data_IF_739785191418
#
_entry.id   IF_739785191418
#
_cell.length_a   1.000
_cell.length_b   1.000
_cell.length_c   1.000
_cell.angle_alpha   90.00
_cell.angle_beta   90.00
_cell.angle_gamma   90.00
#
_symmetry.space_group_name_H-M   'P 1'
#
loop_
_entity.id
_entity.type
_entity.pdbx_description
1 polymer ?
#
# COMPACT_ATOMS: atom_id res chain seq x y z
N UNK A 1 55.97 -26.69 9.69
CA UNK A 1 56.05 -25.56 8.34
C UNK A 1 55.07 -24.98 8.32
N UNK A 2 55.65 -23.47 8.64
CA UNK A 2 54.56 -21.95 9.15
C UNK A 2 53.64 -21.61 7.37
N UNK A 3 52.29 -22.30 7.15
CA UNK A 3 51.71 -21.42 6.16
C UNK A 3 51.40 -19.88 5.98
N UNK A 4 52.65 -19.56 4.98
CA UNK A 4 52.28 -17.44 4.47
C UNK A 4 51.01 -17.34 4.61
N UNK A 5 50.50 -16.83 5.45
CA UNK A 5 49.08 -16.30 5.08
C UNK A 5 49.02 -15.49 4.18
N UNK A 6 48.45 -15.60 3.07
CA UNK A 6 48.50 -14.69 2.01
C UNK A 6 47.30 -13.71 2.44
N UNK A 7 47.87 -12.17 2.82
CA UNK A 7 46.98 -11.45 2.91
C UNK A 7 46.03 -10.56 1.53
N UNK A 8 45.03 -10.30 1.97
CA UNK A 8 44.53 -9.29 0.45
C UNK A 8 45.67 -7.87 0.51
N UNK A 9 45.51 -7.73 -0.61
CA UNK A 9 46.13 -6.97 -1.07
C UNK A 9 45.20 -4.88 -1.17
N UNK A 10 45.77 -4.06 -0.89
CA UNK A 10 45.34 -2.82 -1.05
C UNK A 10 44.47 -2.74 -2.19
N UNK A 11 45.23 -2.67 -3.31
CA UNK A 11 45.10 -2.71 -4.63
C UNK A 11 43.48 -3.42 -5.12
N UNK A 12 43.50 -5.09 -4.73
CA UNK A 12 42.22 -5.66 -4.46
C UNK A 12 41.28 -5.36 -3.78
N UNK A 13 41.70 -4.82 -2.48
CA UNK A 13 40.38 -4.11 -1.89
C UNK A 13 39.62 -2.87 -2.47
N UNK A 14 40.36 -2.11 -2.75
CA UNK A 14 39.88 -0.89 -3.93
C UNK A 14 39.02 -0.99 -5.23
N UNK A 15 39.41 -2.62 -5.61
CA UNK A 15 38.37 -3.24 -7.22
C UNK A 15 37.08 -3.58 -6.51
N UNK A 16 37.36 -3.79 -5.33
CA UNK A 16 36.21 -4.95 -4.64
C UNK A 16 35.58 -3.91 -4.45
N UNK A 17 35.58 -2.83 -3.25
CA UNK A 17 34.90 -1.27 -3.19
C UNK A 17 34.31 -1.15 -4.41
N UNK A 18 35.07 -0.99 -5.47
CA UNK A 18 34.37 0.05 -6.75
C UNK A 18 33.56 -0.71 -7.07
N UNK A 19 33.83 -2.21 -7.36
CA UNK A 19 32.69 -3.10 -7.92
C UNK A 19 31.08 -3.36 -7.29
N UNK A 20 31.61 -2.86 -5.92
CA UNK A 20 30.40 -3.16 -5.26
C UNK A 20 29.43 -2.01 -5.32
N UNK A 21 30.75 -0.85 -4.91
CA UNK A 21 29.53 0.54 -5.07
C UNK A 21 28.78 0.61 -6.27
N UNK A 22 29.10 0.09 -7.66
CA UNK A 22 28.30 -0.09 -8.68
C UNK A 22 26.95 -0.70 -8.65
N UNK A 23 27.27 -1.80 -7.91
CA UNK A 23 26.11 -3.12 -7.67
C UNK A 23 25.09 -2.43 -6.84
N UNK A 24 25.82 -1.87 -5.62
CA UNK A 24 24.47 -1.25 -5.00
C UNK A 24 23.62 0.03 -5.23
N UNK A 25 24.31 0.74 -6.41
CA UNK A 25 23.81 1.75 -6.76
C UNK A 25 22.54 1.48 -7.91
N UNK A 26 22.53 0.09 -8.42
CA UNK A 26 21.75 -0.54 -8.78
C UNK A 26 20.49 -1.29 -8.01
N UNK A 27 21.39 -1.76 -7.16
CA UNK A 27 20.37 -2.86 -6.00
C UNK A 27 19.56 -1.95 -5.09
N UNK A 28 19.90 -0.92 -4.56
CA UNK A 28 19.56 -0.15 -3.38
C UNK A 28 17.74 0.67 -3.66
N UNK A 29 18.10 1.08 -4.73
CA UNK A 29 16.84 1.46 -5.28
C UNK A 29 15.79 0.66 -5.88
N UNK A 30 16.21 -0.72 -6.60
CA UNK A 30 15.08 -1.82 -6.60
C UNK A 30 15.15 -2.66 -5.35
N UNK A 31 15.30 -2.40 -4.58
CA UNK A 31 15.19 -3.49 -3.12
C UNK A 31 14.03 -2.41 -2.32
N UNK A 32 14.14 -0.67 -2.61
CA UNK A 32 13.23 -0.24 -2.06
C UNK A 32 11.95 -0.38 -2.69
N UNK A 33 12.08 -0.17 -4.03
CA UNK A 33 10.74 -0.77 -4.74
C UNK A 33 10.17 -2.32 -4.46
N UNK A 34 10.85 -3.09 -4.52
CA UNK A 34 10.33 -4.13 -3.66
C UNK A 34 9.66 -4.32 -2.69
N UNK A 35 10.30 -3.73 -1.84
CA UNK A 35 9.57 -3.06 -0.13
C UNK A 35 8.52 -2.69 -0.21
N UNK A 36 8.44 -1.52 -1.37
CA UNK A 36 7.39 -0.44 -1.17
C UNK A 36 6.25 -1.17 -1.89
N UNK A 37 6.08 -2.20 -2.62
CA UNK A 37 5.12 -2.82 -2.99
C UNK A 37 5.04 -4.38 -2.19
N UNK A 38 5.49 -4.55 -1.51
CA UNK A 38 5.33 -5.60 0.06
C UNK A 38 4.46 -4.54 0.61
N UNK A 39 4.63 -3.38 1.32
CA UNK A 39 4.13 -2.43 2.02
C UNK A 39 2.28 -2.16 1.16
N UNK A 40 2.64 -1.88 0.13
CA UNK A 40 1.22 -1.89 -0.52
C UNK A 40 0.51 -2.45 -1.17
N UNK A 41 0.79 -3.41 -0.96
CA UNK A 41 -0.04 -4.94 -1.15
C UNK A 41 -1.11 -4.98 0.50
N UNK A 42 -0.17 -4.98 1.39
CA UNK A 42 -1.23 -5.06 3.01
C UNK A 42 -2.27 -4.16 2.67
N UNK A 43 -2.66 -3.30 2.22
CA UNK A 43 -3.60 -1.78 2.02
C UNK A 43 -4.32 -2.55 0.71
N UNK A 44 -3.64 -3.31 0.12
CA UNK A 44 -4.72 -4.02 -0.91
C UNK A 44 -5.64 -5.37 -0.45
N UNK A 45 -4.96 -6.13 0.28
CA UNK A 45 -5.62 -7.43 1.23
C UNK A 45 -6.67 -6.67 2.09
N UNK A 46 -6.29 -5.76 2.74
CA UNK A 46 -6.98 -5.29 3.81
C UNK A 46 -8.57 -4.86 3.31
N UNK A 47 -8.13 -4.14 2.47
CA UNK A 47 -9.54 -3.32 1.53
C UNK A 47 -10.04 -5.06 0.70
N UNK A 48 -9.60 -5.72 0.39
CA UNK A 48 -10.04 -6.96 -0.08
C UNK A 48 -10.73 -7.99 0.63
N UNK A 49 -10.20 -8.17 1.62
CA UNK A 49 -10.85 -8.30 2.91
C UNK A 49 -12.75 -7.87 3.42
N UNK A 50 -12.70 -6.70 3.31
CA UNK A 50 -13.71 -5.19 3.45
C UNK A 50 -14.77 -5.73 1.96
N UNK A 51 -14.70 -6.37 1.24
CA UNK A 51 -15.65 -6.29 0.08
C UNK A 51 -16.81 -7.32 0.02
N UNK A 52 -16.83 -8.20 0.38
CA UNK A 52 -18.00 -9.06 1.19
C UNK A 52 -18.66 -8.62 2.35
N UNK A 53 -18.22 -8.31 3.08
CA UNK A 53 -18.91 -7.62 3.86
C UNK A 53 -19.71 -6.29 3.75
N UNK A 54 -18.77 -5.84 3.21
CA UNK A 54 -19.69 -4.22 2.16
C UNK A 54 -20.65 -4.86 1.26
N UNK A 55 -20.64 -6.17 0.39
CA UNK A 55 -21.51 -6.11 -0.67
C UNK A 55 -22.91 -6.45 0.40
N UNK A 56 -22.51 -7.47 1.11
CA UNK A 56 -23.72 -7.83 1.93
C UNK A 56 -24.44 -6.77 2.60
N UNK A 57 -24.04 -5.68 3.54
CA UNK A 57 -24.38 -4.78 3.86
C UNK A 57 -25.25 -3.42 3.13
N UNK A 58 -24.62 -3.42 1.81
CA UNK A 58 -25.30 -2.64 0.54
C UNK A 58 -26.44 -3.36 0.37
N UNK A 59 -26.42 -4.93 0.18
CA UNK A 59 -27.71 -5.15 -0.53
C UNK A 59 -28.54 -5.67 0.74
N UNK A 60 -28.09 -5.79 2.09
CA UNK A 60 -29.10 -5.69 3.20
C UNK A 60 -30.07 -4.27 3.17
N UNK A 61 -29.18 -2.82 2.83
CA UNK A 61 -30.07 -1.76 3.02
C UNK A 61 -29.48 -0.81 1.70
N UNK A 62 -29.08 0.51 1.80
CA UNK A 62 -28.71 0.72 0.56
C UNK A 62 -26.89 1.31 0.77
N UNK A 63 -26.12 2.10 -0.25
CA UNK A 63 -25.02 2.27 -0.21
C UNK A 63 -24.74 3.41 0.78
N UNK A 64 -26.41 4.52 0.93
CA UNK A 64 -26.17 5.55 1.87
C UNK A 64 -25.88 5.49 3.48
N UNK A 65 -26.43 3.96 3.77
CA UNK A 65 -26.26 3.17 5.01
C UNK A 65 -25.22 3.01 5.49
N UNK A 66 -24.74 1.76 4.39
CA UNK A 66 -23.91 0.91 4.32
C UNK A 66 -22.72 1.27 4.59
N UNK A 67 -22.47 2.30 3.99
CA UNK A 67 -20.75 2.97 3.34
C UNK A 67 -20.53 3.95 4.28
N UNK A 68 -20.75 3.92 5.52
CA UNK A 68 -20.78 4.65 6.92
C UNK A 68 -19.37 4.02 7.67
N UNK A 69 -18.52 4.98 8.10
CA UNK A 69 -17.80 4.39 9.41
C UNK A 69 -18.31 3.70 10.42
N UNK A 70 -19.94 4.22 10.51
CA UNK A 70 -20.48 3.57 12.75
C UNK A 70 -21.21 2.49 11.44
N UNK A 71 -21.06 1.82 10.07
CA UNK A 71 -21.99 1.20 10.18
C UNK A 71 -21.04 -0.42 10.77
N UNK A 72 -22.05 -1.46 11.29
CA UNK A 72 -21.73 -3.01 12.13
C UNK A 72 -20.92 -3.71 11.24
N UNK A 73 -21.12 -3.73 10.00
CA UNK A 73 -19.82 -4.71 9.43
C UNK A 73 -18.40 -3.66 9.21
N UNK A 74 -18.47 -2.51 9.03
CA UNK A 74 -17.53 -2.29 9.06
C UNK A 74 -16.46 -1.56 10.41
N UNK A 75 -17.39 -1.45 11.63
CA UNK A 75 -16.87 -1.35 13.52
C UNK A 75 -16.43 -2.78 13.46
N UNK A 76 -16.77 -4.05 12.88
CA UNK A 76 -16.31 -5.36 12.89
C UNK A 76 -15.30 -5.48 12.23
N UNK A 77 -14.79 -4.69 11.26
CA UNK A 77 -13.99 -5.16 10.06
C UNK A 77 -12.76 -4.90 11.05
N UNK A 78 -11.40 -5.58 10.22
CA UNK A 78 -9.79 -4.75 10.45
C UNK A 78 -9.59 -3.78 9.46
N UNK A 79 -9.46 -1.92 10.09
CA UNK A 79 -9.48 -1.21 9.67
C UNK A 79 -7.79 -0.67 9.65
N UNK A 80 -6.96 -1.13 10.39
CA UNK A 80 -5.63 -0.74 9.95
C UNK A 80 -5.11 -2.15 10.44
N UNK A 81 -3.57 -2.05 10.03
CA UNK A 81 -2.47 -3.20 9.86
C UNK A 81 -1.29 -2.39 10.40
N UNK A 82 0.10 -3.23 9.62
CA UNK A 82 2.19 -2.99 10.13
C UNK A 82 1.80 -1.71 9.49
N UNK A 83 1.29 -1.73 8.07
CA UNK A 83 1.64 -0.31 7.25
C UNK A 83 0.68 0.65 6.51
N UNK A 84 -0.45 0.25 7.29
CA UNK A 84 -1.77 0.70 7.00
C UNK A 84 -2.48 1.92 8.19
N UNK A 85 -2.57 2.66 8.37
CA UNK A 85 -3.34 3.60 9.40
C UNK A 85 -4.95 3.56 9.75
N UNK A 86 -5.33 3.71 8.61
CA UNK A 86 -7.00 3.49 8.69
C UNK A 86 -7.44 3.28 7.40
N UNK A 87 -8.36 2.37 7.48
CA UNK A 87 -9.42 2.36 5.91
C UNK A 87 -10.78 3.15 6.30
N UNK A 88 -10.40 4.30 5.56
CA UNK A 88 -12.35 4.73 5.94
C UNK A 88 -13.33 4.80 4.56
N UNK A 89 -14.66 4.39 4.63
CA UNK A 89 -15.33 4.27 3.74
C UNK A 89 -16.14 5.75 3.80
N UNK A 90 -16.39 5.92 2.64
CA UNK A 90 -17.07 7.31 1.80
C UNK A 90 -17.72 6.92 0.54
N UNK A 91 -19.00 7.78 0.42
CA UNK A 91 -20.03 7.77 -0.20
C UNK A 91 -19.97 8.61 -1.46
N UNK A 92 -19.60 8.53 -2.97
CA UNK A 92 -19.40 9.50 -3.75
C UNK A 92 -20.01 9.19 -4.96
N UNK A 93 -21.30 9.91 -4.43
CA UNK A 93 -22.52 9.76 -5.82
C UNK A 93 -23.48 8.42 -5.51
N UNK A 94 -23.43 7.32 -6.33
CA UNK A 94 -23.89 6.43 -5.95
C UNK A 94 -23.07 4.70 -5.44
N UNK A 95 -21.83 5.27 -5.15
CA UNK A 95 -20.46 4.49 -5.01
C UNK A 95 -20.11 4.23 -3.84
N UNK A 96 -19.64 3.55 -3.18
CA UNK A 96 -19.01 3.19 -1.78
C UNK A 96 -17.83 3.37 -2.29
N UNK A 97 -16.88 4.06 -2.04
CA UNK A 97 -15.61 3.59 -1.73
C UNK A 97 -14.66 3.53 -0.17
N UNK A 98 -14.12 3.09 -0.28
CA UNK A 98 -12.85 1.97 0.97
C UNK A 98 -11.18 2.51 0.70
N UNK A 99 -11.30 3.74 1.14
CA UNK A 99 -9.54 3.84 0.90
C UNK A 99 -8.78 3.79 2.27
N UNK A 100 -8.14 2.83 2.16
CA UNK A 100 -6.68 2.39 3.07
C UNK A 100 -5.67 3.65 2.95
N UNK A 101 -5.45 4.43 3.94
CA UNK A 101 -4.08 5.66 4.14
C UNK A 101 -2.79 4.66 4.75
N UNK A 102 -1.61 4.35 4.19
CA UNK A 102 -0.51 4.60 4.80
C UNK A 102 0.14 4.97 5.71
N UNK A 103 0.50 4.63 6.84
CA UNK A 103 1.15 5.24 7.70
C UNK A 103 2.55 6.14 6.91
N UNK A 104 3.06 7.22 8.10
CA UNK A 104 4.05 7.62 7.61
C UNK A 104 5.35 7.25 7.83
N UNK A 105 6.56 7.66 7.03
CA UNK A 105 8.05 6.90 7.09
C UNK A 105 8.22 6.86 7.77
N UNK A 106 8.35 8.06 9.18
CA UNK A 106 8.85 7.66 10.76
C UNK A 106 7.83 6.02 11.32
N UNK A 107 6.93 5.58 10.86
CA UNK A 107 6.42 4.43 11.24
C UNK A 107 7.62 3.13 10.66
N UNK A 108 7.75 3.12 10.00
CA UNK A 108 8.63 2.37 8.89
C UNK A 108 7.96 1.75 7.86
N UNK A 109 7.20 2.59 7.57
CA UNK A 109 6.61 2.55 5.89
C UNK A 109 7.65 3.00 4.88
N UNK A 110 8.27 2.84 3.71
CA UNK A 110 8.90 3.66 2.59
C UNK A 110 8.28 4.29 2.30
N UNK A 111 9.61 5.46 1.68
CA UNK A 111 9.25 6.50 1.61
C UNK A 111 8.15 6.86 0.53
N UNK A 112 8.20 6.34 -0.80
CA UNK A 112 7.59 5.46 -1.64
C UNK A 112 5.83 5.52 -1.65
N UNK A 113 5.43 4.71 -0.29
CA UNK A 113 4.27 4.24 -0.04
C UNK A 113 3.89 5.28 1.14
N UNK A 114 4.70 6.00 2.15
CA UNK A 114 4.52 6.55 3.20
C UNK A 114 2.96 7.58 2.64
N UNK A 115 2.32 7.68 3.51
CA UNK A 115 1.23 8.92 3.50
C UNK A 115 -0.23 8.67 2.63
N UNK A 116 0.87 7.86 1.60
CA UNK A 116 -0.15 7.93 0.21
C UNK A 116 -1.69 6.91 0.65
N UNK A 117 -2.30 6.34 -0.58
CA UNK A 117 -3.47 6.15 -0.57
C UNK A 117 -3.78 4.90 -1.59
N UNK A 118 -4.85 4.07 -1.38
CA UNK A 118 -5.40 3.05 -2.20
C UNK A 118 -6.72 3.15 -2.01
N UNK A 119 -7.71 2.89 -3.12
CA UNK A 119 -9.26 3.12 -2.76
C UNK A 119 -9.52 1.98 -3.62
N UNK A 120 -10.77 1.49 -2.72
CA UNK A 120 -11.61 0.41 -3.89
C UNK A 120 -12.94 0.97 -3.86
N UNK A 121 -13.23 1.05 -4.83
CA UNK A 121 -14.85 1.85 -5.25
C UNK A 121 -15.97 0.38 -5.31
N UNK A 122 -16.94 0.66 -4.71
CA UNK A 122 -17.91 -0.28 -5.23
C UNK A 122 -19.00 0.40 -6.04
N UNK A 123 -19.24 -0.02 -6.99
CA UNK A 123 -20.33 0.69 -7.45
C UNK A 123 -21.63 -0.92 -7.93
N UNK A 124 -22.50 -0.02 -6.93
CA UNK A 124 -23.63 -0.98 -6.34
C UNK A 124 -24.60 -1.65 -7.65
N UNK A 125 -25.08 -0.85 -8.54
CA UNK A 125 -25.97 -0.95 -9.55
C UNK A 125 -25.29 -2.00 -10.55
N UNK A 126 -23.98 -2.59 -10.72
CA UNK A 126 -23.45 -3.18 -11.40
C UNK A 126 -22.17 -4.35 -10.58
N UNK A 127 -22.27 -4.48 -9.52
CA UNK A 127 -21.67 -4.68 -8.82
C UNK A 127 -20.05 -5.00 -8.90
N UNK A 128 -19.75 -4.06 -10.06
CA UNK A 128 -18.25 -3.66 -10.14
C UNK A 128 -17.85 -2.92 -9.08
N UNK A 129 -16.42 -3.34 -9.49
CA UNK A 129 -15.08 -3.28 -8.21
C UNK A 129 -14.10 -2.31 -9.29
N UNK A 130 -13.96 -1.56 -8.73
CA UNK A 130 -12.43 -0.81 -9.59
C UNK A 130 -12.12 -0.27 -8.34
N UNK A 131 -10.52 -0.16 -8.80
CA UNK A 131 -9.16 0.22 -7.68
C UNK A 131 -7.96 1.67 -8.11
N UNK A 132 -7.96 2.45 -7.26
CA UNK A 132 -6.99 3.10 -7.84
C UNK A 132 -6.14 4.08 -6.98
N UNK A 133 -5.03 4.53 -6.61
CA UNK A 133 -3.99 4.91 -5.65
C UNK A 133 -3.31 6.31 -6.65
N UNK A 134 -3.10 7.08 -5.68
CA UNK A 134 -1.66 8.02 -5.83
C UNK A 134 -0.11 7.22 -5.25
N UNK A 135 -0.15 6.09 -5.76
CA UNK A 135 0.93 5.53 -5.83
C UNK A 135 1.55 5.24 -6.47
N UNK A 136 3.32 5.36 -7.04
CA UNK A 136 3.38 5.35 -8.53
C UNK A 136 3.52 3.54 -8.92
N UNK A 137 3.14 3.54 -10.12
CA UNK A 137 2.61 2.56 -10.89
C UNK A 137 3.64 1.44 -10.27
N UNK A 138 5.11 1.54 -10.50
CA UNK A 138 6.08 0.88 -10.16
C UNK A 138 5.67 -0.07 -8.77
N UNK A 139 5.19 1.02 -7.79
CA UNK A 139 4.86 0.46 -6.20
C UNK A 139 3.92 -0.16 -6.07
N UNK A 140 2.79 0.66 -6.90
CA UNK A 140 1.15 0.26 -6.87
C UNK A 140 1.09 -1.55 -7.25
N UNK A 141 0.23 -2.01 -6.71
CA UNK A 141 -0.71 -3.41 -6.93
C UNK A 141 -1.26 -3.50 -8.05
N UNK A 142 -1.10 -3.88 -9.36
CA UNK A 142 -1.31 -4.28 -10.05
C UNK A 142 -2.45 -3.88 -10.61
N UNK A 143 -3.61 -4.60 -9.75
CA UNK A 143 -5.13 -4.07 -9.95
C UNK A 143 -5.48 -2.96 -9.30
N UNK A 144 -4.58 -2.20 -9.24
CA UNK A 144 -4.94 -0.97 -8.83
C UNK A 144 -4.22 0.52 -9.42
N UNK A 145 -3.43 0.50 -10.42
CA UNK A 145 -2.69 0.95 -11.05
C UNK A 145 -3.55 2.52 -11.42
N UNK A 146 -4.92 2.27 -11.77
CA UNK A 146 -5.67 3.36 -12.28
C UNK A 146 -5.57 4.89 -11.12
N UNK A 147 -5.76 6.13 -11.68
CA UNK A 147 -5.07 7.03 -10.33
C UNK A 147 -6.60 7.32 -9.08
N UNK A 148 -6.39 7.48 -8.60
CA UNK A 148 -7.26 7.39 -7.43
C UNK A 148 -8.21 8.44 -7.56
N UNK A 149 -9.81 7.93 -7.63
CA UNK A 149 -10.77 9.24 -7.87
C UNK A 149 -11.02 9.93 -6.92
N UNK A 150 -10.04 11.22 -6.84
CA UNK A 150 -10.27 12.06 -5.71
C UNK A 150 -10.06 11.73 -4.28
N UNK A 151 -8.88 11.84 -3.08
CA UNK A 151 -8.69 11.34 -1.76
C UNK A 151 -9.89 11.88 -1.19
N UNK A 152 -10.03 10.78 -0.11
CA UNK A 152 -10.89 11.92 0.81
C UNK A 152 -10.06 12.56 1.34
N UNK A 153 -10.65 13.78 1.76
CA UNK A 153 -9.87 15.08 2.52
C UNK A 153 -9.22 14.92 3.76
N UNK A 154 -7.79 14.71 3.85
CA UNK A 154 -6.90 14.32 4.70
C UNK A 154 -7.57 14.30 6.44
N UNK A 155 -7.57 13.66 6.89
CA UNK A 155 -8.38 13.64 8.54
C UNK A 155 -7.39 14.37 9.01
N UNK A 156 -7.39 15.22 9.45
CA UNK A 156 -6.57 16.73 9.91
C UNK A 156 -6.07 16.65 10.38
N UNK A 157 -4.55 16.99 10.22
CA UNK A 157 -3.22 17.15 11.73
C UNK A 157 -4.21 17.78 12.77
#
# INVERSE_FOLDING_TARGET
>A
MKAIQKGFTLIELMIVVAIIGILAAIALPMYGDYTARAQATEGYELLGGMKTPLVEAVAASSNAIACKNNAPWYTSSVQSGKYVSAIEPAVKGETCVLTATFKAASAGVNDKVAEKHIAMTLTPKTGAWSCGTDLDKNVAPAACRDALAAAPANPAQ
#
